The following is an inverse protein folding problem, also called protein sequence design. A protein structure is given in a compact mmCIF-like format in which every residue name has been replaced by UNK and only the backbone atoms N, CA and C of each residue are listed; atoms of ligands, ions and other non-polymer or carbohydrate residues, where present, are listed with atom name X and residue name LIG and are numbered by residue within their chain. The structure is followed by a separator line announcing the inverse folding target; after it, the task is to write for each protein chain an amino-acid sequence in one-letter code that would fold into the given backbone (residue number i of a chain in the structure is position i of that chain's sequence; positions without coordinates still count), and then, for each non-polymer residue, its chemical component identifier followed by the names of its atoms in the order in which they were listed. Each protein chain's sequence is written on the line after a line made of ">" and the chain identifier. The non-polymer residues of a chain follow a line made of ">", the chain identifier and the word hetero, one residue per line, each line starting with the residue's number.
data_IF_215920781467
#
_entry.id   IF_215920781467
#
_cell.length_a   1.000
_cell.length_b   1.000
_cell.length_c   1.000
_cell.angle_alpha   90.00
_cell.angle_beta   90.00
_cell.angle_gamma   90.00
#
_symmetry.space_group_name_H-M   'P 1'
#
loop_
_entity.id
_entity.type
_entity.pdbx_description
1 polymer ?
#
# COMPACT_ATOMS: atom_id res chain seq x y z
N UNK A 1 -11.59 16.14 8.82
CA UNK A 1 -12.30 15.47 7.75
C UNK A 1 -12.28 14.29 7.23
N UNK A 2 -12.87 13.68 8.30
CA UNK A 2 -12.91 11.91 8.72
C UNK A 2 -13.36 11.18 7.32
N UNK A 3 -12.73 10.71 5.98
CA UNK A 3 -13.28 9.85 5.36
C UNK A 3 -13.91 8.67 5.90
N UNK A 4 -15.44 9.01 5.28
CA UNK A 4 -16.66 8.29 5.50
C UNK A 4 -15.89 6.63 5.47
N UNK A 5 -16.11 5.25 6.02
CA UNK A 5 -15.45 4.38 5.34
C UNK A 5 -16.80 3.62 4.50
N UNK A 6 -16.90 3.00 3.74
CA UNK A 6 -18.00 2.18 3.45
C UNK A 6 -18.37 1.46 3.92
N UNK A 7 -19.83 1.26 4.09
CA UNK A 7 -20.62 0.56 5.07
C UNK A 7 -21.46 -0.66 4.67
N UNK A 8 -21.42 -1.82 5.14
CA UNK A 8 -22.44 -2.39 4.50
C UNK A 8 -24.12 -2.02 4.82
N UNK A 9 -25.03 -1.90 3.57
CA UNK A 9 -26.42 -1.55 3.41
C UNK A 9 -27.08 -2.69 2.94
N UNK A 10 -28.45 -2.79 3.61
CA UNK A 10 -29.98 -3.62 3.31
C UNK A 10 -30.11 -3.12 1.83
N UNK A 11 -30.23 -4.72 1.16
CA UNK A 11 -30.93 -4.27 0.02
C UNK A 11 -32.37 -4.12 0.05
N UNK A 12 -32.90 -2.75 -0.22
CA UNK A 12 -34.15 -3.07 -0.21
C UNK A 12 -35.47 -4.10 -0.55
N UNK A 13 -34.88 -4.91 -2.01
CA UNK A 13 -35.62 -6.15 -2.30
C UNK A 13 -35.85 -7.33 -1.57
N UNK A 14 -34.37 -7.38 -1.21
CA UNK A 14 -34.11 -9.08 -0.65
C UNK A 14 -33.75 -9.11 1.04
N UNK A 15 -33.59 -7.62 1.15
CA UNK A 15 -33.51 -7.62 3.27
C UNK A 15 -31.83 -8.29 3.28
N UNK A 16 -31.34 -8.81 1.89
CA UNK A 16 -29.56 -9.16 2.12
C UNK A 16 -28.48 -7.87 2.37
N UNK A 17 -27.66 -8.14 3.19
CA UNK A 17 -26.54 -6.73 3.43
C UNK A 17 -25.62 -6.70 2.17
N UNK A 18 -25.83 -5.75 1.55
CA UNK A 18 -24.48 -6.06 0.47
C UNK A 18 -23.15 -4.74 1.06
N UNK A 19 -22.25 -4.86 0.49
CA UNK A 19 -20.58 -4.14 0.11
C UNK A 19 -20.61 -3.27 -0.62
N UNK A 20 -20.63 -1.85 -0.83
CA UNK A 20 -20.51 -1.09 -2.09
C UNK A 20 -19.42 0.07 -1.74
N UNK A 21 -18.29 0.00 -2.72
CA UNK A 21 -17.29 0.96 -2.68
C UNK A 21 -17.06 1.52 -4.08
N UNK A 22 -17.43 2.68 -3.92
CA UNK A 22 -16.57 3.77 -5.32
C UNK A 22 -15.21 3.18 -5.53
N UNK A 23 -15.63 3.53 -7.18
CA UNK A 23 -13.89 3.46 -7.83
C UNK A 23 -13.02 4.27 -7.82
N UNK A 24 -11.92 4.33 -7.08
CA UNK A 24 -11.07 5.46 -6.66
C UNK A 24 -10.85 6.36 -8.06
N UNK A 25 -11.02 7.45 -8.31
CA UNK A 25 -11.16 8.11 -9.67
C UNK A 25 -10.28 8.02 -10.40
N UNK A 26 -8.38 7.93 -9.71
CA UNK A 26 -7.29 7.57 -10.94
C UNK A 26 -7.72 6.15 -11.32
N UNK A 27 -7.86 5.35 -11.28
CA UNK A 27 -8.62 3.67 -11.70
C UNK A 27 -9.97 3.79 -12.41
N UNK A 28 -10.47 4.79 -12.71
CA UNK A 28 -11.93 4.75 -13.27
C UNK A 28 -11.81 4.10 -14.47
N UNK A 29 -10.98 4.87 -15.39
CA UNK A 29 -10.71 4.56 -17.03
C UNK A 29 -10.48 3.21 -16.70
N UNK A 30 -9.42 2.60 -16.07
CA UNK A 30 -8.52 1.13 -16.10
C UNK A 30 -9.53 -0.01 -15.60
N UNK A 31 -10.35 0.33 -14.31
CA UNK A 31 -11.16 -0.89 -14.11
C UNK A 31 -12.23 -0.67 -14.20
N UNK A 32 -12.81 0.26 -15.16
CA UNK A 32 -14.23 -0.02 -15.72
C UNK A 32 -14.71 -0.73 -16.63
N UNK A 33 -15.39 -1.62 -16.05
CA UNK A 33 -15.77 -2.81 -17.36
C UNK A 33 -15.27 -4.40 -16.93
N UNK A 34 -14.39 -4.21 -16.29
CA UNK A 34 -13.81 -5.13 -15.72
C UNK A 34 -14.50 -6.26 -14.81
N UNK A 35 -14.42 -7.37 -14.73
CA UNK A 35 -14.84 -8.58 -13.79
C UNK A 35 -13.84 -8.94 -13.04
N UNK A 36 -14.09 -8.86 -11.72
CA UNK A 36 -12.80 -9.45 -10.89
C UNK A 36 -13.36 -10.41 -10.16
N UNK A 37 -12.65 -11.12 -9.46
CA UNK A 37 -12.98 -12.38 -8.28
C UNK A 37 -12.79 -11.52 -6.63
N UNK A 38 -14.03 -11.68 -6.04
CA UNK A 38 -13.96 -11.36 -4.52
C UNK A 38 -14.21 -12.38 -4.09
N UNK A 39 -13.72 -12.97 -2.63
CA UNK A 39 -14.02 -14.01 -1.70
C UNK A 39 -13.97 -13.53 -0.58
N UNK A 40 -15.48 -14.27 -0.37
CA UNK A 40 -16.09 -13.54 0.99
C UNK A 40 -16.31 -14.83 2.13
N UNK A 41 -16.08 -15.13 3.01
CA UNK A 41 -16.30 -15.88 4.00
C UNK A 41 -16.24 -17.66 2.80
N UNK A 42 -15.34 -17.58 2.12
CA UNK A 42 -14.83 -18.66 1.69
C UNK A 42 -15.97 -18.67 -0.39
N UNK A 43 -16.99 -17.67 -0.04
CA UNK A 43 -17.54 -17.85 -0.95
C UNK A 43 -16.78 -16.48 -2.16
N UNK A 44 -16.92 -17.31 -3.54
CA UNK A 44 -16.55 -16.71 -5.23
C UNK A 44 -17.53 -16.40 -5.35
N UNK A 45 -17.25 -14.69 -5.35
CA UNK A 45 -18.16 -13.41 -6.39
C UNK A 45 -17.75 -12.86 -7.36
N UNK A 46 -18.00 -12.83 -8.49
CA UNK A 46 -17.62 -12.37 -9.81
C UNK A 46 -18.09 -10.76 -9.66
N UNK A 47 -18.23 -9.78 -9.35
CA UNK A 47 -18.76 -8.67 -9.53
C UNK A 47 -18.10 -7.77 -10.55
N UNK A 48 -19.07 -7.35 -11.56
CA UNK A 48 -18.29 -6.65 -12.51
C UNK A 48 -18.00 -4.54 -12.32
N UNK A 49 -17.25 -4.29 -12.63
CA UNK A 49 -16.47 -2.86 -12.14
C UNK A 49 -17.29 -1.98 -12.58
N UNK A 50 -18.09 -1.04 -12.01
CA UNK A 50 -18.99 -0.04 -12.81
C UNK A 50 -18.53 1.23 -12.33
N UNK A 51 -19.30 2.22 -11.78
CA UNK A 51 -18.69 3.48 -10.65
C UNK A 51 -18.45 2.78 -9.67
N UNK A 52 -19.27 1.93 -9.38
CA UNK A 52 -18.75 1.66 -7.66
C UNK A 52 -18.71 -0.22 -8.60
N UNK A 53 -18.12 -0.99 -6.82
CA UNK A 53 -17.99 -2.43 -6.76
C UNK A 53 -18.66 -2.83 -6.09
N UNK A 54 -19.81 -3.29 -6.37
CA UNK A 54 -20.96 -4.18 -5.17
C UNK A 54 -20.52 -5.45 -4.97
N UNK A 55 -20.67 -6.14 -3.52
CA UNK A 55 -20.58 -7.46 -3.50
C UNK A 55 -21.66 -7.69 -2.69
N UNK A 56 -22.51 -8.98 -2.21
CA UNK A 56 -23.16 -9.40 -1.58
C UNK A 56 -22.67 -10.08 -0.31
N UNK A 57 -23.01 -9.55 0.96
CA UNK A 57 -22.39 -10.63 1.95
C UNK A 57 -23.40 -11.66 2.71
N UNK A 58 -24.43 -12.28 1.63
CA UNK A 58 -25.36 -13.01 1.88
C UNK A 58 -25.77 -13.52 3.35
N UNK A 59 -25.83 -12.57 3.98
CA UNK A 59 -26.45 -12.63 5.22
C UNK A 59 -27.80 -11.43 5.17
N UNK A 60 -28.65 -11.76 6.62
CA UNK A 60 -29.69 -10.81 6.93
C UNK A 60 -29.15 -10.25 7.80
N UNK A 61 -28.59 -10.73 9.22
CA UNK A 61 -28.00 -10.13 10.31
C UNK A 61 -27.24 -9.22 9.76
N UNK A 62 -27.36 -8.23 10.92
CA UNK A 62 -26.46 -6.92 10.63
C UNK A 62 -25.35 -7.37 11.11
N UNK A 63 -25.02 -7.95 12.66
CA UNK A 63 -23.99 -8.65 13.16
C UNK A 63 -22.86 -8.95 11.95
N UNK A 64 -23.01 -10.02 11.33
CA UNK A 64 -22.81 -10.99 10.55
C UNK A 64 -22.16 -9.60 9.14
N UNK A 65 -22.71 -9.18 8.89
CA UNK A 65 -22.53 -8.17 8.07
C UNK A 65 -21.69 -6.94 8.44
N UNK A 66 -21.57 -6.40 9.18
CA UNK A 66 -20.11 -5.59 10.25
C UNK A 66 -19.10 -7.05 10.48
N UNK A 67 -19.16 -8.26 10.45
CA UNK A 67 -17.71 -9.05 10.93
C UNK A 67 -17.30 -8.99 9.16
N UNK A 68 -18.21 -9.31 8.07
CA UNK A 68 -17.33 -9.46 6.60
C UNK A 68 -16.72 -8.36 6.23
N UNK A 69 -17.78 -7.07 6.12
CA UNK A 69 -17.34 -6.01 5.93
C UNK A 69 -15.89 -5.73 5.83
N UNK A 70 -14.57 -6.00 6.97
CA UNK A 70 -13.30 -5.36 6.73
C UNK A 70 -12.44 -6.58 6.07
N UNK A 71 -13.42 -8.17 5.78
CA UNK A 71 -12.71 -8.74 4.24
C UNK A 71 -13.24 -8.31 3.31
N UNK A 72 -14.19 -7.41 2.76
CA UNK A 72 -14.64 -7.62 1.91
C UNK A 72 -13.52 -6.40 1.74
N UNK A 73 -13.57 -5.23 2.36
CA UNK A 73 -12.45 -4.13 1.81
C UNK A 73 -11.25 -4.57 1.51
N UNK A 74 -10.75 -5.68 2.23
CA UNK A 74 -9.11 -6.49 2.18
C UNK A 74 -9.41 -6.53 0.57
N UNK A 75 -10.05 -7.60 0.50
CA UNK A 75 -10.40 -8.39 -1.12
C UNK A 75 -10.39 -6.50 -2.04
N UNK A 76 -11.32 -5.72 -1.81
CA UNK A 76 -11.54 -4.68 -2.76
C UNK A 76 -9.86 -4.08 -3.08
N UNK A 77 -8.92 -4.05 -1.35
CA UNK A 77 -7.91 -3.13 -1.51
C UNK A 77 -7.46 -3.85 -2.75
N UNK A 78 -7.00 -5.17 -2.33
CA UNK A 78 -6.18 -6.19 -3.59
C UNK A 78 -6.46 -5.76 -4.65
N UNK A 79 -7.29 -5.64 -5.34
CA UNK A 79 -8.33 -5.21 -6.10
C UNK A 79 -7.69 -3.60 -6.94
N UNK A 80 -8.16 -2.81 -6.24
CA UNK A 80 -7.62 -1.85 -6.66
C UNK A 80 -5.77 -1.52 -6.63
N UNK A 81 -5.07 -2.55 -5.69
CA UNK A 81 -3.18 -2.56 -5.87
C UNK A 81 -2.97 -2.95 -6.87
N UNK A 82 -3.82 -4.15 -7.22
CA UNK A 82 -2.93 -4.77 -8.73
C UNK A 82 -3.13 -3.77 -10.24
N UNK A 83 -4.94 -3.09 -10.01
CA UNK A 83 -4.91 -1.93 -10.92
C UNK A 83 -3.38 -1.12 -10.98
N UNK A 84 -2.88 -0.64 -9.58
CA UNK A 84 -2.06 0.06 -9.48
C UNK A 84 -0.88 -0.42 -10.06
N UNK A 85 -0.61 -1.46 -9.84
CA UNK A 85 0.89 -1.77 -10.11
C UNK A 85 0.87 -1.91 -11.74
N UNK A 86 -0.67 -1.75 -12.60
CA UNK A 86 -0.24 -1.98 -14.00
C UNK A 86 -0.15 -3.18 -14.49
N UNK A 87 0.04 -3.60 -15.85
CA UNK A 87 0.22 -4.67 -16.41
C UNK A 87 1.74 -5.81 -16.01
N UNK A 88 1.29 -6.64 -15.00
CA UNK A 88 2.42 -7.89 -14.95
C UNK A 88 2.82 -8.37 -16.27
N UNK A 89 3.85 -8.40 -16.42
CA UNK A 89 4.61 -9.53 -17.16
C UNK A 89 4.67 -10.83 -16.36
N UNK A 90 3.75 -11.75 -16.95
CA UNK A 90 4.48 -13.31 -16.19
C UNK A 90 5.52 -13.86 -16.64
N UNK A 91 6.29 -15.01 -16.01
CA UNK A 91 7.37 -15.67 -15.81
C UNK A 91 6.87 -16.94 -16.42
N UNK A 92 7.34 -17.40 -17.82
CA UNK A 92 6.63 -18.87 -17.90
C UNK A 92 6.57 -19.83 -16.85
N UNK A 93 6.94 -20.05 -15.55
CA UNK A 93 6.89 -21.30 -14.99
C UNK A 93 5.68 -20.35 -13.99
N UNK A 94 5.34 -18.87 -14.01
CA UNK A 94 4.25 -18.43 -12.87
C UNK A 94 2.93 -18.79 -14.30
N UNK A 95 2.88 -18.59 -15.49
CA UNK A 95 2.12 -18.81 -16.66
C UNK A 95 1.63 -20.36 -16.72
N UNK A 96 2.92 -21.32 -16.54
CA UNK A 96 2.43 -22.69 -16.16
C UNK A 96 1.70 -23.41 -14.95
N UNK A 97 2.06 -22.45 -13.82
CA UNK A 97 1.39 -22.90 -12.65
C UNK A 97 0.26 -22.44 -12.84
N UNK A 98 -0.44 -21.50 -13.67
CA UNK A 98 -2.01 -20.93 -13.44
C UNK A 98 -2.57 -22.06 -14.76
N UNK A 99 -2.07 -22.24 -15.53
CA UNK A 99 -2.34 -23.55 -16.46
C UNK A 99 -2.79 -24.77 -15.69
N UNK A 100 -1.48 -25.07 -14.75
CA UNK A 100 -2.01 -25.97 -13.52
C UNK A 100 -3.72 -26.38 -13.09
N UNK A 101 -3.33 -25.08 -12.86
CA UNK A 101 -4.76 -25.01 -12.01
C UNK A 101 -5.92 -25.65 -12.80
N UNK A 102 -6.23 -24.76 -13.79
CA UNK A 102 -7.22 -25.31 -14.89
C UNK A 102 -7.39 -27.20 -15.02
N UNK A 103 -6.01 -27.56 -14.96
CA UNK A 103 -5.50 -29.22 -15.12
C UNK A 103 -6.11 -29.75 -13.90
N UNK A 104 -5.87 -29.62 -13.05
CA UNK A 104 -6.01 -30.07 -11.68
C UNK A 104 -7.77 -29.68 -11.28
N UNK A 105 -8.24 -28.72 -11.70
CA UNK A 105 -9.57 -28.24 -11.04
C UNK A 105 -10.46 -29.29 -12.42
N UNK A 106 -10.08 -29.60 -13.45
CA UNK A 106 -10.57 -30.78 -14.86
C UNK A 106 -11.04 -31.98 -14.30
N UNK A 107 -9.60 -32.21 -13.57
CA UNK A 107 -8.81 -33.49 -13.13
C UNK A 107 -9.89 -33.92 -12.03
N UNK A 108 -10.05 -33.52 -11.22
CA UNK A 108 -10.95 -33.34 -9.98
C UNK A 108 -12.38 -33.84 -9.86
N UNK A 109 -12.83 -32.71 -11.55
CA UNK A 109 -14.44 -32.51 -11.49
C UNK A 109 -14.59 -33.95 -12.35
N UNK A 110 -13.47 -34.62 -12.67
CA UNK A 110 -14.07 -35.70 -13.97
C UNK A 110 -13.19 -36.76 -14.14
N UNK A 111 -12.33 -36.99 -13.22
CA UNK A 111 -11.82 -38.38 -12.86
C UNK A 111 -12.41 -39.39 -12.32
N UNK A 112 -12.90 -39.40 -11.56
CA UNK A 112 -13.57 -40.07 -11.46
C UNK A 112 -15.07 -40.76 -12.15
N UNK A 113 -15.71 -39.90 -13.57
CA UNK A 113 -16.60 -40.47 -14.29
C UNK A 113 -16.41 -39.39 -15.39
N UNK A 114 -15.46 -39.91 -15.96
CA UNK A 114 -15.17 -39.06 -17.23
C UNK A 114 -16.29 -39.75 -18.03
N UNK A 115 -16.45 -38.67 -18.91
CA UNK A 115 -17.54 -38.46 -19.91
C UNK A 115 -17.31 -39.76 -21.22
N UNK A 116 -17.84 -40.30 -22.05
CA UNK A 116 -17.56 -41.41 -22.99
C UNK A 116 -16.21 -40.95 -23.81
N UNK A 117 -15.50 -41.73 -23.69
CA UNK A 117 -14.21 -41.75 -24.36
C UNK A 117 -13.81 -41.57 -25.81
N UNK A 118 -15.26 -41.28 -26.59
CA UNK A 118 -15.23 -41.18 -27.77
C UNK A 118 -15.46 -39.45 -28.20
N UNK A 119 -15.78 -39.01 -27.16
CA UNK A 119 -15.93 -37.52 -26.98
C UNK A 119 -14.49 -36.76 -26.74
N UNK A 120 -13.79 -37.31 -25.89
CA UNK A 120 -12.41 -37.07 -25.93
C UNK A 120 -11.55 -36.91 -27.38
N UNK A 121 -11.56 -38.29 -27.48
CA UNK A 121 -11.25 -39.00 -28.75
C UNK A 121 -10.79 -37.14 -30.08
N UNK A 122 -12.24 -37.29 -30.07
CA UNK A 122 -12.91 -37.02 -30.75
C UNK A 122 -12.22 -34.67 -30.87
N UNK A 123 -12.50 -34.60 -29.41
CA UNK A 123 -12.08 -33.06 -29.45
C UNK A 123 -10.54 -33.02 -29.67
N UNK A 124 -10.00 -34.67 -29.45
CA UNK A 124 -8.72 -34.22 -29.82
C UNK A 124 -8.09 -34.50 -30.73
N UNK A 125 -8.41 -35.29 -31.80
CA UNK A 125 -8.36 -35.07 -33.33
C UNK A 125 -9.07 -34.17 -34.11
N UNK A 126 -9.96 -33.21 -33.47
CA UNK A 126 -10.22 -32.12 -34.41
C UNK A 126 -9.39 -30.90 -33.77
N UNK A 127 -7.99 -31.04 -32.32
CA UNK A 127 -7.00 -30.03 -32.00
C UNK A 127 -5.97 -30.84 -33.11
N UNK A 128 -5.61 -32.14 -32.97
CA UNK A 128 -4.50 -32.51 -33.93
C UNK A 128 -4.82 -31.71 -35.60
N UNK A 129 -5.42 -32.47 -35.97
CA UNK A 129 -6.28 -31.55 -37.47
C UNK A 129 -5.96 -30.01 -37.56
N UNK A 130 -6.38 -29.14 -36.32
CA UNK A 130 -6.01 -28.06 -36.29
C UNK A 130 -4.32 -27.73 -36.11
N UNK A 131 -3.89 -28.60 -35.78
CA UNK A 131 -2.76 -28.02 -35.39
C UNK A 131 -1.44 -28.69 -36.27
N UNK A 132 -1.83 -29.58 -37.29
CA UNK A 132 -1.17 -29.80 -38.37
C UNK A 132 -1.67 -28.83 -39.39
N UNK A 133 -2.63 -28.85 -39.74
CA UNK A 133 -3.11 -27.47 -40.69
C UNK A 133 -2.49 -26.21 -40.66
N UNK A 134 -2.04 -26.36 -39.17
CA UNK A 134 -1.31 -24.87 -39.32
C UNK A 134 0.01 -24.80 -39.22
N UNK A 135 0.85 -26.29 -38.67
CA UNK A 135 2.28 -26.61 -39.12
C UNK A 135 2.47 -26.70 -40.74
N UNK A 136 1.57 -26.61 -41.93
CA UNK A 136 1.12 -26.64 -43.05
C UNK A 136 1.76 -25.54 -43.72
N UNK A 137 1.57 -24.25 -42.88
CA UNK A 137 1.50 -22.91 -43.06
C UNK A 137 2.87 -22.74 -43.53
N UNK A 138 3.17 -21.49 -44.56
CA UNK A 138 4.65 -21.45 -44.84
C UNK A 138 4.61 -20.07 -43.75
N UNK A 139 3.98 -19.57 -43.47
CA UNK A 139 3.77 -18.17 -42.09
C UNK A 139 4.33 -18.61 -40.91
N UNK A 140 4.26 -20.33 -40.55
CA UNK A 140 4.70 -20.71 -39.14
C UNK A 140 5.82 -20.17 -38.93
N UNK A 141 7.20 -19.70 -39.48
CA UNK A 141 7.90 -19.83 -38.70
C UNK A 141 8.28 -18.33 -38.19
N UNK A 142 6.92 -17.45 -38.61
CA UNK A 142 6.81 -15.90 -38.12
C UNK A 142 5.32 -15.61 -37.81
N UNK A 143 4.61 -16.07 -37.08
CA UNK A 143 3.25 -16.35 -36.93
C UNK A 143 3.30 -17.16 -35.74
N UNK A 144 2.67 -16.57 -34.85
CA UNK A 144 1.80 -17.08 -33.36
C UNK A 144 0.51 -17.81 -34.21
N UNK A 145 0.33 -18.97 -33.26
CA UNK A 145 -1.46 -19.21 -33.82
C UNK A 145 -2.17 -18.10 -33.73
N UNK A 146 -3.36 -18.47 -34.41
CA UNK A 146 -4.47 -17.38 -34.75
C UNK A 146 -5.22 -17.43 -33.13
N UNK A 147 -4.86 -16.32 -32.73
CA UNK A 147 -5.25 -16.26 -31.74
C UNK A 147 -6.54 -16.15 -30.88
N UNK A 148 -7.57 -15.58 -32.97
CA UNK A 148 -8.92 -16.05 -32.59
C UNK A 148 -9.27 -16.78 -31.89
N UNK A 149 -9.09 -17.93 -32.50
CA UNK A 149 -9.90 -19.23 -31.71
C UNK A 149 -9.28 -19.90 -30.20
N UNK A 150 -8.31 -19.81 -30.02
CA UNK A 150 -7.99 -19.79 -28.68
C UNK A 150 -8.59 -19.01 -27.91
N UNK A 151 -8.72 -17.47 -28.08
CA UNK A 151 -9.67 -16.35 -27.35
C UNK A 151 -10.61 -17.07 -27.00
N UNK A 152 -11.39 -17.45 -28.26
CA UNK A 152 -12.64 -17.80 -28.46
C UNK A 152 -13.07 -19.01 -27.31
N UNK A 153 -11.77 -20.12 -27.54
CA UNK A 153 -12.38 -21.50 -26.52
C UNK A 153 -11.21 -20.93 -25.07
N UNK A 154 -10.78 -20.49 -24.89
CA UNK A 154 -10.06 -20.30 -24.15
C UNK A 154 -9.81 -18.74 -23.03
N UNK A 155 -10.58 -18.19 -23.60
CA UNK A 155 -10.12 -16.66 -23.13
C UNK A 155 -11.15 -16.59 -21.85
N UNK A 156 -11.99 -17.58 -21.37
CA UNK A 156 -12.83 -17.23 -20.10
C UNK A 156 -12.37 -17.85 -19.18
N UNK A 157 -11.60 -19.16 -19.24
CA UNK A 157 -10.72 -19.87 -18.65
C UNK A 157 -9.00 -18.80 -17.80
N UNK A 158 -8.97 -18.01 -19.04
CA UNK A 158 -7.48 -17.56 -18.64
C UNK A 158 -8.32 -15.93 -17.93
N UNK A 159 -9.19 -15.19 -18.31
CA UNK A 159 -10.11 -14.29 -17.51
C UNK A 159 -10.03 -14.27 -16.28
N UNK A 160 -10.75 -15.76 -15.95
CA UNK A 160 -10.91 -16.44 -14.42
C UNK A 160 -10.07 -16.99 -13.88
N UNK A 161 -8.84 -16.94 -14.00
CA UNK A 161 -7.81 -17.41 -13.49
C UNK A 161 -7.00 -16.31 -13.15
N UNK A 162 -6.84 -15.00 -13.85
CA UNK A 162 -6.08 -13.59 -13.67
C UNK A 162 -7.07 -12.91 -12.91
N UNK A 163 -8.71 -13.39 -13.09
CA UNK A 163 -8.85 -12.46 -12.24
C UNK A 163 -8.92 -13.14 -10.72
N UNK A 164 -9.10 -14.51 -10.56
CA UNK A 164 -9.32 -15.26 -9.23
C UNK A 164 -7.86 -14.83 -8.30
N UNK A 165 -6.42 -14.02 -9.50
CA UNK A 165 -5.39 -13.91 -8.86
C UNK A 165 -5.41 -12.29 -8.97
N UNK A 166 -6.27 -11.52 -9.04
CA UNK A 166 -6.39 -10.57 -9.32
C UNK A 166 -4.83 -9.41 -10.06
N UNK A 167 -5.27 -10.09 -11.03
CA UNK A 167 -3.58 -9.73 -12.38
C UNK A 167 -4.36 -9.03 -13.34
N UNK A 168 -3.41 -8.11 -13.61
CA UNK A 168 -4.00 -7.46 -14.77
C UNK A 168 -2.53 -7.75 -15.76
N UNK A 169 -2.44 -8.16 -16.94
CA UNK A 169 -0.97 -8.96 -17.58
C UNK A 169 -0.95 -8.06 -19.04
N UNK A 170 -0.21 -8.03 -19.34
CA UNK A 170 0.46 -7.16 -20.51
C UNK A 170 -0.16 -8.54 -21.94
N UNK A 171 -0.28 -7.84 -23.26
CA UNK A 171 -1.15 -8.34 -23.99
C UNK A 171 -0.30 -9.75 -24.52
N UNK A 172 1.09 -9.58 -24.99
CA UNK A 172 2.09 -10.62 -24.88
C UNK A 172 2.04 -11.69 -23.94
N UNK A 173 1.85 -11.44 -22.29
CA UNK A 173 1.32 -12.35 -21.68
C UNK A 173 0.08 -13.13 -21.63
N UNK A 174 -0.35 -12.44 -21.40
CA UNK A 174 -1.99 -13.31 -22.09
C UNK A 174 -1.82 -13.87 -23.32
N UNK A 175 -1.09 -13.73 -24.44
CA UNK A 175 -1.20 -14.86 -25.67
C UNK A 175 -0.04 -15.89 -25.22
N UNK A 176 1.13 -15.75 -24.29
CA UNK A 176 1.17 -16.68 -23.91
C UNK A 176 0.90 -17.83 -22.96
N UNK A 177 -0.08 -16.49 -22.32
CA UNK A 177 -1.35 -17.62 -21.11
C UNK A 177 -2.72 -18.46 -22.28
N UNK A 178 -2.54 -18.26 -23.10
CA UNK A 178 -3.91 -18.69 -24.46
C UNK A 178 -3.15 -20.17 -24.64
N UNK A 179 -1.88 -20.45 -25.44
CA UNK A 179 -0.92 -21.03 -25.32
C UNK A 179 -0.54 -21.98 -24.58
N UNK A 180 -0.27 -21.43 -23.28
CA UNK A 180 0.34 -22.51 -22.00
C UNK A 180 -1.17 -23.31 -21.69
N UNK A 181 -2.24 -22.86 -21.10
CA UNK A 181 -3.71 -23.02 -21.39
C UNK A 181 -4.04 -24.22 -22.17
N UNK A 182 -3.58 -24.01 -23.56
CA UNK A 182 -4.12 -25.09 -24.61
C UNK A 182 -3.31 -26.35 -24.59
N UNK A 183 -2.30 -25.70 -23.83
CA UNK A 183 -1.36 -27.33 -23.87
C UNK A 183 -1.80 -27.89 -22.52
N UNK A 184 -2.28 -27.71 -21.52
CA UNK A 184 -3.04 -28.18 -20.53
C UNK A 184 -3.86 -28.61 -20.85
N UNK A 185 -4.82 -28.37 -21.43
CA UNK A 185 -5.93 -28.60 -21.90
C UNK A 185 -5.98 -29.98 -22.63
N UNK A 186 -5.06 -29.78 -23.63
CA UNK A 186 -4.56 -30.80 -24.35
C UNK A 186 -3.74 -32.37 -23.71
N UNK A 187 -3.36 -31.82 -22.40
CA UNK A 187 -2.85 -32.95 -21.54
C UNK A 187 -3.92 -33.38 -20.21
N UNK A 188 -4.80 -32.77 -20.44
CA UNK A 188 -5.94 -33.44 -19.35
C UNK A 188 -6.75 -33.85 -19.89
N UNK A 189 -7.13 -33.44 -21.34
CA UNK A 189 -7.83 -34.37 -22.11
C UNK A 189 -7.36 -36.13 -22.47
N UNK A 190 -5.90 -35.89 -22.63
CA UNK A 190 -5.26 -37.63 -22.81
C UNK A 190 -5.24 -38.51 -21.42
N UNK A 191 -5.30 -37.56 -20.32
CA UNK A 191 -5.76 -38.43 -19.30
C UNK A 191 -6.98 -38.83 -19.08
N UNK A 192 -7.89 -37.83 -19.02
CA UNK A 192 -9.12 -38.06 -19.25
C UNK A 192 -9.83 -39.73 -20.18
N UNK A 193 -9.18 -39.60 -21.28
CA UNK A 193 -9.46 -40.56 -22.56
C UNK A 193 -9.21 -41.82 -21.43
N UNK A 194 -7.79 -42.12 -21.27
CA UNK A 194 -6.82 -42.97 -20.47
C UNK A 194 -8.00 -43.49 -19.12
N UNK A 195 -8.79 -42.62 -18.62
CA UNK A 195 -9.16 -43.01 -17.51
C UNK A 195 -11.05 -43.47 -18.41
N UNK A 196 -11.48 -42.90 -19.53
CA UNK A 196 -12.62 -43.31 -19.71
C UNK A 196 -12.55 -44.68 -20.59
N UNK A 197 -11.05 -45.03 -20.82
CA UNK A 197 -10.60 -46.64 -21.13
C UNK A 197 -10.64 -47.87 -20.18
N UNK A 198 -10.64 -47.18 -18.86
CA UNK A 198 -10.52 -47.68 -17.36
C UNK A 198 -9.04 -47.59 -17.05
N UNK A 199 -7.98 -47.25 -17.41
CA UNK A 199 -6.69 -47.25 -17.00
C UNK A 199 -6.73 -46.19 -16.18
N UNK A 200 -6.79 -46.25 -15.01
CA UNK A 200 -6.76 -45.78 -13.65
C UNK A 200 -5.20 -45.92 -13.00
N UNK A 201 -3.92 -45.48 -14.00
CA UNK A 201 -2.54 -45.24 -13.41
C UNK A 201 -1.97 -44.40 -13.01
N UNK A 202 -1.09 -43.61 -11.90
CA UNK A 202 -0.86 -42.71 -11.33
C UNK A 202 -1.10 -41.59 -12.78
N UNK A 203 -1.03 -40.25 -12.77
CA UNK A 203 -1.06 -39.13 -13.27
C UNK A 203 0.53 -38.88 -13.14
N UNK A 204 1.09 -39.12 -14.07
CA UNK A 204 3.09 -38.19 -14.18
C UNK A 204 2.28 -37.23 -14.94
N UNK A 205 1.66 -36.56 -15.13
CA UNK A 205 1.30 -35.36 -16.49
C UNK A 205 1.15 -34.41 -15.13
N UNK A 206 0.08 -34.60 -14.45
CA UNK A 206 -0.27 -33.62 -12.64
C UNK A 206 1.32 -32.92 -12.65
N UNK A 207 2.42 -33.50 -12.49
CA UNK A 207 3.38 -33.51 -11.54
C UNK A 207 4.39 -32.39 -12.06
N UNK A 208 3.89 -31.75 -13.57
CA UNK A 208 5.05 -30.82 -14.59
C UNK A 208 4.12 -29.68 -14.15
N UNK A 209 3.36 -29.43 -13.67
CA UNK A 209 2.36 -28.24 -12.93
C UNK A 209 3.31 -27.42 -11.80
N UNK A 210 4.15 -26.42 -11.69
CA UNK A 210 4.13 -25.94 -10.48
C UNK A 210 2.76 -25.56 -9.73
N UNK A 211 3.36 -25.22 -8.41
CA UNK A 211 2.09 -24.48 -7.91
C UNK A 211 2.48 -22.66 -7.82
N UNK A 212 1.36 -21.97 -8.30
CA UNK A 212 1.30 -20.93 -8.98
C UNK A 212 1.78 -19.65 -8.11
N UNK A 213 2.64 -18.99 -7.76
CA UNK A 213 3.12 -18.00 -6.71
C UNK A 213 3.25 -16.90 -7.55
N UNK A 214 2.85 -15.55 -6.89
CA UNK A 214 3.19 -14.42 -7.35
C UNK A 214 4.53 -13.87 -6.69
N UNK A 215 4.81 -14.41 -6.46
CA UNK A 215 6.42 -13.95 -5.19
C UNK A 215 6.99 -12.70 -6.37
N UNK A 216 6.64 -11.53 -5.03
CA UNK A 216 7.83 -10.47 -5.74
C UNK A 216 8.27 -10.60 -7.32
N UNK A 217 8.04 -10.02 -8.35
CA UNK A 217 8.27 -9.99 -9.86
C UNK A 217 9.84 -9.05 -9.74
N UNK A 218 10.02 -8.82 -8.81
CA UNK A 218 11.51 -8.30 -8.50
C UNK A 218 12.39 -9.00 -7.90
N UNK A 219 12.30 -9.76 -7.07
CA UNK A 219 13.42 -10.98 -7.01
C UNK A 219 13.77 -11.58 -8.29
N UNK A 220 14.43 -11.12 -9.10
CA UNK A 220 15.88 -11.95 -9.78
C UNK A 220 15.93 -13.08 -8.59
N UNK A 221 15.49 -14.53 -9.36
CA UNK A 221 16.09 -15.42 -8.21
C UNK A 221 17.50 -15.76 -8.88
N UNK A 222 18.41 -15.06 -7.88
CA UNK A 222 19.66 -14.93 -7.92
C UNK A 222 19.77 -16.42 -6.69
N UNK A 223 20.19 -17.56 -7.72
CA UNK A 223 20.44 -18.74 -7.34
C UNK A 223 21.12 -19.19 -5.89
N UNK A 224 20.53 -18.33 -4.99
CA UNK A 224 21.14 -18.81 -3.95
C UNK A 224 19.82 -18.24 -2.60
N UNK A 225 19.19 -19.37 -1.68
CA UNK A 225 18.02 -19.47 -1.27
C UNK A 225 18.54 -18.31 0.27
N UNK A 226 19.16 -17.27 0.28
CA UNK A 226 19.55 -16.72 0.94
C UNK A 226 18.86 -15.29 1.20
N UNK A 227 18.09 -15.20 2.62
CA UNK A 227 17.40 -14.24 2.99
C UNK A 227 18.01 -13.07 2.55
N UNK A 228 17.16 -12.15 2.11
CA UNK A 228 17.92 -10.95 1.58
C UNK A 228 17.21 -9.52 2.65
N UNK A 229 18.17 -8.61 2.58
CA UNK A 229 18.00 -7.79 3.68
C UNK A 229 16.81 -7.12 3.16
N UNK A 230 16.65 -6.17 2.16
CA UNK A 230 15.60 -5.86 1.71
C UNK A 230 14.03 -6.72 1.84
N UNK A 231 13.89 -7.63 1.31
CA UNK A 231 13.28 -8.55 1.84
C UNK A 231 12.76 -8.91 3.21
N UNK A 232 13.53 -8.48 4.43
CA UNK A 232 13.34 -8.34 5.88
C UNK A 232 12.06 -7.26 5.79
N UNK A 233 12.81 -5.78 5.13
CA UNK A 233 12.10 -4.79 5.70
C UNK A 233 10.86 -4.35 4.55
N UNK A 234 10.59 -5.25 3.23
CA UNK A 234 9.65 -5.47 3.01
C UNK A 234 8.62 -6.68 3.95
N UNK A 235 8.60 -7.61 4.27
CA UNK A 235 7.86 -8.16 5.15
C UNK A 235 7.64 -7.67 6.75
N UNK A 236 8.37 -6.65 7.05
CA UNK A 236 8.44 -5.61 8.59
C UNK A 236 7.24 -4.71 8.36
N UNK A 237 7.64 -4.37 6.84
CA UNK A 237 5.93 -3.06 6.30
C UNK A 237 5.43 -3.64 6.08
N UNK A 238 5.05 -4.62 5.67
CA UNK A 238 3.48 -5.71 5.78
C UNK A 238 3.24 -6.28 6.62
N UNK A 239 3.41 -5.94 7.75
CA UNK A 239 3.05 -6.46 9.20
C UNK A 239 1.43 -5.80 8.95
N UNK A 240 0.63 -6.93 9.86
CA UNK A 240 -0.89 -6.73 10.34
C UNK A 240 -0.60 -5.49 11.46
N UNK A 241 0.14 -4.75 11.96
CA UNK A 241 0.07 -3.34 12.49
C UNK A 241 0.82 -2.78 11.74
N UNK A 242 0.36 -2.19 10.27
CA UNK A 242 1.64 -1.32 9.39
C UNK A 242 1.83 -0.28 10.72
N UNK A 243 2.93 0.24 10.25
CA UNK A 243 3.83 1.46 10.91
C UNK A 243 3.07 2.61 9.56
N UNK A 244 4.21 3.52 10.87
CA UNK A 244 3.42 5.36 9.77
C UNK A 244 4.35 5.10 8.55
N UNK A 245 3.68 5.41 7.78
CA UNK A 245 4.34 5.87 6.26
C UNK A 245 5.97 6.40 5.99
N UNK A 246 5.67 7.45 7.18
CA UNK A 246 7.02 8.30 6.67
C UNK A 246 8.33 7.06 7.88
N UNK A 247 7.99 6.71 8.73
CA UNK A 247 8.74 5.54 9.56
C UNK A 247 9.08 4.32 8.11
N UNK A 248 8.49 3.84 7.32
CA UNK A 248 8.74 2.91 5.94
C UNK A 248 9.55 4.04 5.15
N UNK A 249 9.33 5.03 5.07
CA UNK A 249 10.07 5.68 4.21
C UNK A 249 11.84 6.00 4.90
N UNK A 250 11.45 6.08 6.14
CA UNK A 250 12.81 6.54 6.35
C UNK A 250 13.65 4.79 6.65
N UNK A 251 12.58 4.18 6.65
CA UNK A 251 13.90 2.70 7.66
C UNK A 251 14.05 2.35 5.90
N UNK A 252 13.53 2.64 4.49
CA UNK A 252 13.75 2.46 3.30
C UNK A 252 15.17 2.76 3.10
N UNK A 253 14.94 3.97 2.72
CA UNK A 253 16.28 4.92 3.10
C UNK A 253 17.59 4.45 3.60
N UNK A 254 17.87 4.02 4.50
CA UNK A 254 18.83 3.42 5.81
C UNK A 254 18.76 2.16 5.33
N UNK A 255 18.37 1.38 4.75
CA UNK A 255 18.47 0.15 4.30
C UNK A 255 18.83 0.06 3.00
N UNK A 256 18.80 0.78 1.95
CA UNK A 256 19.54 1.14 0.91
C UNK A 256 20.68 1.41 0.94
N UNK A 257 20.88 2.39 2.01
CA UNK A 257 22.22 2.89 2.36
C UNK A 257 23.77 1.74 2.99
N UNK A 258 22.95 1.09 3.85
CA UNK A 258 23.14 -0.03 4.31
C UNK A 258 23.58 -0.83 3.07
N UNK A 259 22.59 -1.56 2.08
CA UNK A 259 23.18 -2.52 1.35
C UNK A 259 24.02 -1.73 0.47
N UNK A 260 23.64 -0.93 0.26
CA UNK A 260 24.84 0.06 -0.95
C UNK A 260 26.30 -0.03 -0.62
N UNK A 261 26.52 0.35 0.96
CA UNK A 261 27.80 -0.23 1.66
C UNK A 261 28.48 -1.17 1.71
N UNK A 262 27.32 -2.43 1.79
CA UNK A 262 28.04 -3.55 2.15
C UNK A 262 28.50 -4.48 0.55
N UNK A 263 27.92 -3.57 -0.27
CA UNK A 263 27.72 -4.21 -1.73
C UNK A 263 27.09 -5.57 -2.03
N UNK A 264 25.75 -6.24 -0.81
CA UNK A 264 25.57 -7.57 -0.79
C UNK A 264 24.30 -7.22 -0.47
N UNK A 265 22.96 -7.71 -0.38
CA UNK A 265 21.77 -8.09 -0.19
C UNK A 265 21.53 -9.16 0.82
N UNK A 266 22.19 -9.10 1.30
CA UNK A 266 22.61 -10.89 1.85
C UNK A 266 22.02 -10.43 3.61
N UNK A 267 21.23 -11.30 4.07
CA UNK A 267 20.95 -11.06 5.59
C UNK A 267 21.66 -12.04 6.45
N UNK A 268 22.21 -13.25 6.05
CA UNK A 268 22.94 -13.80 6.38
C UNK A 268 24.09 -13.43 7.18
N UNK A 269 25.03 -12.37 5.77
CA UNK A 269 25.88 -12.55 5.86
C UNK A 269 26.29 -10.88 6.81
N UNK A 270 24.91 -10.13 7.12
CA UNK A 270 25.34 -9.24 8.06
C UNK A 270 25.85 -9.17 9.56
N UNK A 271 27.51 -9.03 9.76
CA UNK A 271 27.68 -9.09 10.88
C UNK A 271 27.85 -8.11 11.60
N UNK A 272 27.75 -8.15 13.37
CA UNK A 272 27.78 -6.75 13.80
C UNK A 272 29.38 -5.75 13.63
N UNK A 273 30.03 -6.26 13.42
CA UNK A 273 31.30 -5.90 12.83
C UNK A 273 31.23 -4.72 11.55
N UNK A 274 30.22 -5.65 10.48
CA UNK A 274 29.84 -4.39 9.38
C UNK A 274 29.48 -3.19 9.86
N UNK A 275 28.51 -3.35 11.04
CA UNK A 275 27.56 -2.45 11.38
C UNK A 275 28.95 -1.27 12.08
N UNK A 276 29.27 -2.13 12.95
CA UNK A 276 30.70 -0.99 13.33
C UNK A 276 31.54 -0.21 12.70
N UNK A 277 32.11 -0.91 11.35
CA UNK A 277 32.77 -0.40 10.00
C UNK A 277 32.33 0.80 9.59
N UNK A 278 30.91 0.49 9.23
CA UNK A 278 29.60 1.45 8.68
C UNK A 278 29.70 2.23 9.63
N UNK A 279 29.46 2.34 10.89
CA UNK A 279 29.18 3.44 11.82
C UNK A 279 30.33 4.31 11.94
N UNK A 280 31.55 3.66 11.76
CA UNK A 280 32.71 4.62 12.10
C UNK A 280 33.16 5.66 10.64
N UNK A 281 32.98 5.14 9.02
CA UNK A 281 32.76 5.36 8.29
C UNK A 281 31.86 6.21 7.95
N UNK A 282 30.54 6.70 8.95
CA UNK A 282 29.71 7.61 8.81
C UNK A 282 29.94 8.74 9.56
N UNK A 283 30.57 8.45 10.35
CA UNK A 283 30.80 9.53 11.58
C UNK A 283 32.12 9.74 11.05
N UNK A 284 33.11 9.36 10.44
CA UNK A 284 34.78 9.98 9.76
C UNK A 284 33.84 11.34 8.72
N UNK A 285 33.41 10.23 7.93
CA UNK A 285 32.65 11.07 6.89
C UNK A 285 32.05 12.62 7.43
N UNK A 286 31.52 12.81 8.62
CA UNK A 286 30.77 13.85 9.28
C UNK A 286 29.22 13.77 8.63
N UNK A 287 28.76 12.61 7.87
CA UNK A 287 27.58 12.27 7.07
C UNK A 287 26.69 11.89 8.60
N UNK A 288 26.58 11.76 9.62
CA UNK A 288 25.79 11.16 10.88
C UNK A 288 26.49 11.54 11.69
N UNK A 289 25.95 11.94 12.47
CA UNK A 289 26.07 12.02 14.17
C UNK A 289 26.10 10.96 14.97
N UNK A 290 26.94 10.59 16.01
CA UNK A 290 26.75 9.50 16.68
C UNK A 290 25.28 8.63 17.33
N UNK A 291 24.62 9.97 17.92
CA UNK A 291 23.57 10.07 18.41
C UNK A 291 22.17 9.29 17.24
N UNK A 292 22.46 9.76 16.06
CA UNK A 292 21.50 9.71 14.98
C UNK A 292 21.75 8.60 14.57
N UNK A 293 23.14 7.74 14.70
CA UNK A 293 23.47 6.43 13.66
C UNK A 293 22.68 5.43 15.12
N UNK A 294 23.02 5.35 16.42
CA UNK A 294 22.47 4.66 17.05
C UNK A 294 20.54 5.13 17.27
N UNK A 295 20.26 5.57 17.43
CA UNK A 295 18.61 6.28 17.49
C UNK A 295 17.61 6.12 16.32
N UNK A 296 18.66 6.17 14.97
CA UNK A 296 17.42 5.93 13.65
C UNK A 296 18.35 4.74 13.15
N UNK A 297 19.41 4.62 12.66
CA UNK A 297 20.30 3.36 12.20
C UNK A 297 20.03 2.07 12.87
N UNK A 298 20.93 1.80 13.69
CA UNK A 298 21.11 0.83 14.61
C UNK A 298 19.49 0.41 14.69
N UNK A 299 18.56 1.24 15.64
CA UNK A 299 17.46 0.89 16.02
C UNK A 299 16.20 0.48 14.49
N UNK A 300 16.24 0.83 13.60
CA UNK A 300 15.88 0.32 12.13
C UNK A 300 16.15 -0.58 11.75
N UNK A 301 17.64 -0.98 11.52
CA UNK A 301 18.11 -2.40 11.39
C UNK A 301 17.86 -3.44 12.61
N UNK A 302 17.93 -2.92 13.92
CA UNK A 302 17.68 -3.97 15.01
C UNK A 302 16.04 -3.95 14.78
N UNK A 303 15.08 -3.36 14.59
CA UNK A 303 13.73 -3.33 14.51
C UNK A 303 13.24 -4.11 13.49
N UNK A 304 13.86 -4.26 11.78
CA UNK A 304 13.89 -4.83 10.90
C UNK A 304 13.98 -6.75 10.68
N UNK A 305 15.51 -6.62 12.10
CA UNK A 305 16.13 -8.06 12.23
C UNK A 305 15.27 -8.33 13.32
N UNK A 306 14.49 -8.16 14.37
CA UNK A 306 13.55 -8.62 15.28
C UNK A 306 12.71 -9.59 14.70
N UNK A 307 11.86 -8.77 13.71
CA UNK A 307 10.87 -9.31 13.09
C UNK A 307 11.03 -10.02 12.55
N UNK A 308 11.76 -10.40 11.80
CA UNK A 308 12.07 -11.44 10.56
C UNK A 308 12.55 -13.01 11.63
N UNK A 309 12.63 -12.33 12.99
CA UNK A 309 13.50 -13.34 13.75
C UNK A 309 12.18 -14.03 13.89
N UNK A 310 10.94 -13.82 14.41
CA UNK A 310 9.53 -14.21 14.91
C UNK A 310 8.85 -14.96 14.00
N UNK A 311 7.73 -15.72 14.14
CA UNK A 311 7.09 -16.84 13.20
C UNK A 311 6.38 -15.84 12.62
N UNK A 312 5.86 -14.52 13.16
CA UNK A 312 4.90 -13.82 11.90
C UNK A 312 5.84 -13.38 11.29
N UNK A 313 7.41 -12.99 11.29
CA UNK A 313 8.53 -12.93 10.03
C UNK A 313 8.77 -13.53 9.35
N UNK A 314 7.90 -14.99 9.50
CA UNK A 314 8.58 -16.16 8.72
C UNK A 314 9.81 -16.74 9.28
N UNK A 315 10.47 -16.39 10.63
CA UNK A 315 11.66 -16.83 10.83
C UNK A 315 12.68 -17.05 10.04
N UNK A 316 13.13 -15.51 9.09
CA UNK A 316 13.50 -15.93 7.99
C UNK A 316 15.39 -15.18 8.28
N UNK A 317 15.90 -14.95 9.65
CA UNK A 317 17.14 -15.07 10.07
C UNK A 317 16.86 -15.58 11.56
N UNK A 318 18.15 -16.63 11.83
CA UNK A 318 18.25 -16.74 13.38
C UNK A 318 19.12 -16.35 14.22
N UNK A 319 19.81 -14.90 13.74
CA UNK A 319 20.37 -13.69 15.07
C UNK A 319 19.96 -12.13 14.02
N UNK A 320 20.30 -11.61 15.08
CA UNK A 320 19.82 -9.84 14.81
C UNK A 320 21.11 -9.44 15.40
N UNK A 321 22.42 -8.92 14.14
CA UNK A 321 23.60 -8.47 14.51
C UNK A 321 23.13 -6.83 15.17
N UNK A 322 22.54 -6.08 14.97
CA UNK A 322 22.20 -4.89 15.69
C UNK A 322 21.62 -5.01 17.06
N UNK A 323 21.09 -5.96 17.47
CA UNK A 323 20.91 -6.22 19.05
C UNK A 323 21.36 -6.23 19.94
N UNK A 324 21.22 -5.51 20.75
CA UNK A 324 21.87 -4.79 21.94
C UNK A 324 23.81 -3.89 21.73
N UNK A 325 24.01 -4.24 20.66
CA UNK A 325 25.77 -3.69 19.85
C UNK A 325 25.64 -2.38 20.88
N UNK A 326 27.00 -2.27 21.12
CA UNK A 326 27.21 -1.03 22.07
C UNK A 326 28.25 -0.14 20.76
N UNK A 327 28.01 0.94 20.49
CA UNK A 327 28.84 1.40 19.55
C UNK A 327 29.10 2.90 20.20
N UNK A 328 30.56 3.01 20.45
CA UNK A 328 31.72 4.04 20.98
C UNK A 328 31.49 5.26 19.89
N UNK A 329 31.52 6.48 20.66
CA UNK A 329 31.73 7.70 19.64
C UNK A 329 31.24 8.74 20.25
N UNK A 330 32.02 10.09 19.55
CA UNK A 330 32.12 11.28 20.12
C UNK A 330 30.98 11.77 20.81
N UNK A 331 30.76 12.15 21.82
CA UNK A 331 29.60 13.08 22.79
C UNK A 331 29.55 14.36 22.29
N UNK A 332 28.30 14.58 21.44
CA UNK A 332 27.96 16.01 20.95
C UNK A 332 28.00 16.99 21.70
N UNK A 333 29.16 17.91 21.70
CA UNK A 333 29.28 19.19 22.14
C UNK A 333 28.05 20.05 22.19
N UNK A 334 27.31 20.21 23.08
CA UNK A 334 26.44 21.28 23.02
C UNK A 334 26.95 22.36 23.26
N UNK A 335 26.79 23.44 22.36
CA UNK A 335 27.50 24.33 22.04
C UNK A 335 26.83 26.11 22.82
N UNK A 336 25.32 25.67 22.62
CA UNK A 336 24.42 26.46 23.14
C UNK A 336 23.51 25.77 23.68
N UNK A 337 22.74 26.70 24.72
CA UNK A 337 21.09 25.78 25.77
C UNK A 337 20.26 25.83 24.50
N UNK A 338 19.43 25.00 24.99
CA UNK A 338 18.23 24.39 23.77
C UNK A 338 17.12 25.56 23.86
N UNK A 339 16.98 26.19 24.71
CA UNK A 339 16.41 27.51 24.94
C UNK A 339 16.99 28.22 23.74
N UNK A 340 16.12 29.53 23.84
CA UNK A 340 16.67 30.92 23.20
C UNK A 340 16.87 31.88 24.33
N UNK A 341 18.11 32.63 24.15
CA UNK A 341 18.53 33.39 25.36
C UNK A 341 17.47 34.65 25.42
N UNK A 342 17.22 35.33 26.18
CA UNK A 342 16.00 36.07 26.58
C UNK A 342 16.09 37.36 25.23
N UNK A 343 17.38 37.77 25.01
CA UNK A 343 17.59 38.35 24.04
C UNK A 343 17.23 38.23 22.77
N UNK A 344 17.36 36.75 22.35
CA UNK A 344 17.48 36.39 20.76
C UNK A 344 15.78 35.84 20.99
N UNK A 345 15.14 35.43 22.35
CA UNK A 345 13.47 35.61 21.96
C UNK A 345 12.77 37.38 21.68
N UNK A 346 13.44 38.27 22.41
CA UNK A 346 12.90 39.66 22.17
C UNK A 346 13.15 39.88 20.96
N UNK A 347 14.17 39.74 19.87
CA UNK A 347 14.01 39.88 18.90
C UNK A 347 13.66 39.22 17.98
N UNK A 348 13.21 37.78 18.16
CA UNK A 348 12.28 37.14 17.56
C UNK A 348 10.95 37.68 17.31
N UNK A 349 10.71 37.86 18.60
CA UNK A 349 9.23 38.82 19.40
C UNK A 349 8.70 39.89 18.48
N UNK A 350 10.13 40.31 18.24
CA UNK A 350 10.02 41.93 17.28
C UNK A 350 9.90 41.68 16.12
N UNK A 351 10.76 41.17 15.43
CA UNK A 351 11.06 40.79 14.00
C UNK A 351 9.17 40.23 13.73
N UNK A 352 8.59 39.39 14.44
CA UNK A 352 7.66 38.64 14.30
C UNK A 352 6.37 39.63 14.17
N UNK A 353 6.27 40.91 15.01
CA UNK A 353 5.40 41.84 14.42
C UNK A 353 5.31 42.52 13.62
N UNK A 354 6.76 42.91 12.44
CA UNK A 354 6.77 43.43 11.49
C UNK A 354 6.49 42.10 10.15
N UNK A 355 6.12 41.14 10.59
CA UNK A 355 6.41 39.91 9.08
C UNK A 355 4.84 40.49 8.69
N UNK A 356 4.49 40.75 8.48
CA UNK A 356 3.03 41.70 7.79
C UNK A 356 3.44 42.92 7.23
N UNK A 357 4.26 43.60 6.85
CA UNK A 357 4.79 44.37 6.37
C UNK A 357 6.38 43.90 5.44
N UNK A 358 6.68 43.34 5.83
CA UNK A 358 7.87 42.56 5.07
C UNK A 358 7.64 41.87 3.66
N UNK A 359 8.34 43.03 2.96
CA UNK A 359 8.42 42.32 1.54
C UNK A 359 9.07 41.14 1.03
N UNK A 360 8.42 40.48 0.77
CA UNK A 360 8.65 38.84 0.62
C UNK A 360 8.03 38.18 -0.17
N UNK A 361 8.43 36.81 -0.48
CA UNK A 361 7.54 36.15 -1.59
C UNK A 361 6.60 35.29 -0.65
N UNK A 362 6.35 35.44 0.33
CA UNK A 362 4.89 34.86 1.20
C UNK A 362 3.95 35.16 1.35
N UNK A 363 2.80 34.47 1.40
CA UNK A 363 1.28 35.21 1.06
C UNK A 363 0.81 35.55 2.28
N UNK A 364 -0.23 36.09 2.23
CA UNK A 364 -0.45 37.06 3.16
C UNK A 364 -0.74 36.20 4.23
N UNK A 365 -1.20 35.16 4.39
CA UNK A 365 -1.48 33.72 5.30
C UNK A 365 -0.60 33.48 6.29
N UNK A 366 0.63 33.01 5.42
CA UNK A 366 2.12 33.08 5.90
C UNK A 366 2.54 33.90 6.86
N UNK A 367 2.70 35.44 6.08
CA UNK A 367 3.14 36.47 7.21
C UNK A 367 2.00 36.43 8.29
N UNK A 368 1.05 36.15 8.18
CA UNK A 368 -0.11 36.48 9.50
C UNK A 368 0.26 35.12 10.30
N UNK A 369 0.75 34.23 9.98
CA UNK A 369 1.27 33.24 10.81
C UNK A 369 2.55 32.99 11.49
N UNK A 370 3.66 33.88 10.84
CA UNK A 370 4.17 34.15 11.04
C UNK A 370 4.62 35.26 11.98
N UNK A 371 3.33 36.14 12.34
CA UNK A 371 3.20 37.23 12.81
C UNK A 371 2.97 36.92 15.00
N UNK A 372 2.03 35.78 14.35
CA UNK A 372 1.61 35.36 15.37
C UNK A 372 1.66 34.28 16.49
N UNK A 373 2.34 33.14 15.49
CA UNK A 373 3.31 31.76 16.08
C UNK A 373 4.09 31.94 17.11
N UNK A 374 5.06 32.90 16.75
CA UNK A 374 5.70 32.60 18.31
C UNK A 374 4.89 33.50 19.32
N UNK A 375 4.39 34.26 19.38
CA UNK A 375 3.95 35.20 20.78
C UNK A 375 3.01 33.43 21.25
N UNK A 376 2.12 32.57 20.50
CA UNK A 376 1.23 31.60 20.75
C UNK A 376 1.79 30.48 21.28
N UNK A 377 3.27 29.97 20.97
CA UNK A 377 4.03 28.75 21.16
C UNK A 377 5.37 29.14 22.40
N UNK A 378 5.28 29.68 23.63
CA UNK A 378 6.55 30.14 24.53
C UNK A 378 7.09 28.89 24.60
N UNK A 379 6.04 27.70 24.97
CA UNK A 379 6.65 26.78 26.06
C UNK A 379 6.14 25.10 25.64
N UNK A 380 5.12 25.10 25.12
CA UNK A 380 4.47 23.61 24.42
C UNK A 380 3.50 23.41 23.74
N UNK A 381 3.92 24.71 22.91
CA UNK A 381 2.81 24.05 21.44
C UNK A 381 3.71 22.68 20.98
N UNK A 382 2.64 22.07 20.61
CA UNK A 382 3.29 20.90 19.70
C UNK A 382 3.15 21.06 18.55
N UNK A 383 4.76 20.48 18.10
CA UNK A 383 5.04 21.20 16.84
C UNK A 383 4.36 20.55 15.58
N UNK A 384 3.00 19.84 15.88
CA UNK A 384 1.88 19.59 13.96
C UNK A 384 0.63 20.53 14.69
N UNK A 385 0.87 21.04 15.52
CA UNK A 385 -0.94 21.89 16.08
C UNK A 385 -0.71 23.36 15.41
N UNK A 386 -0.01 24.27 15.73
CA UNK A 386 -0.06 25.61 14.82
C UNK A 386 -0.47 25.70 13.58
N UNK A 387 0.42 24.63 12.65
CA UNK A 387 0.33 24.82 11.19
C UNK A 387 -1.45 24.21 10.44
N UNK A 388 -2.13 23.47 11.29
CA UNK A 388 -3.38 22.64 10.88
C UNK A 388 -4.37 23.90 11.46
N UNK A 389 -4.38 24.40 12.27
CA UNK A 389 -5.87 25.18 12.93
C UNK A 389 -6.73 25.42 11.93
N UNK A 390 -7.65 25.02 11.71
CA UNK A 390 -9.26 25.54 10.76
C UNK A 390 -9.79 26.13 11.84
N UNK A 391 -10.86 27.43 10.46
CA UNK A 391 -11.11 28.14 11.72
C UNK A 391 -12.87 27.64 12.31
N UNK A 392 -13.26 26.61 11.98
CA UNK A 392 -13.78 25.02 12.65
C UNK A 392 -13.88 24.93 13.76
N UNK A 393 -12.62 25.23 14.47
CA UNK A 393 -12.14 24.37 15.93
C UNK A 393 -12.54 25.64 16.87
N UNK A 394 -13.29 27.23 16.71
CA UNK A 394 -12.75 28.43 17.29
C UNK A 394 -14.65 28.72 16.80
N UNK A 395 -15.71 27.92 17.60
CA UNK A 395 -17.07 29.07 17.44
C UNK A 395 -17.34 30.04 18.55
N UNK A 396 -17.19 31.02 17.26
CA UNK A 396 -17.58 32.15 18.12
C UNK A 396 -19.12 32.54 18.82
N UNK A 397 -19.01 31.80 20.08
CA UNK A 397 -20.39 31.87 20.85
C UNK A 397 -19.89 32.17 22.16
N UNK A 398 -20.83 33.26 23.34
CA UNK A 398 -20.28 33.73 24.44
C UNK A 398 -20.49 33.16 25.06
N UNK A 399 -19.22 32.37 25.62
CA UNK A 399 -19.40 31.37 26.81
C UNK A 399 -19.67 29.67 26.78
N UNK A 400 -19.61 29.27 25.36
CA UNK A 400 -19.25 27.86 25.84
C UNK A 400 -18.12 27.61 24.22
N UNK A 401 -17.23 26.63 24.70
CA UNK A 401 -16.56 25.43 23.58
C UNK A 401 -16.32 24.41 24.36
N UNK A 402 -17.37 23.76 23.64
CA UNK A 402 -16.76 22.27 24.17
C UNK A 402 -15.58 21.50 23.64
N UNK A 403 -14.90 21.72 24.65
CA UNK A 403 -13.56 20.84 24.48
C UNK A 403 -13.62 19.40 24.81
N UNK A 404 -13.81 18.47 24.22
CA UNK A 404 -12.93 17.51 24.89
C UNK A 404 -11.68 16.97 24.44
N UNK A 405 -11.04 17.45 25.05
CA UNK A 405 -9.43 17.31 25.48
C UNK A 405 -9.46 17.52 27.10
N UNK A 406 -8.97 16.55 27.66
CA UNK A 406 -8.44 16.02 28.97
C UNK A 406 -7.19 16.78 29.00
N UNK A 407 -6.96 17.80 29.47
CA UNK A 407 -6.01 18.23 30.40
C UNK A 407 -5.74 19.34 30.79
N UNK A 408 -5.45 19.64 32.51
CA UNK A 408 -5.23 21.01 33.14
C UNK A 408 -5.69 22.26 33.00
N UNK A 409 -6.93 22.32 33.71
CA UNK A 409 -7.42 23.62 33.73
C UNK A 409 -7.04 25.24 33.60
N UNK A 410 -5.91 24.81 34.41
CA UNK A 410 -5.00 26.34 34.91
C UNK A 410 -4.34 26.73 33.55
N UNK A 411 -3.48 26.34 33.03
CA UNK A 411 -3.19 26.37 31.62
C UNK A 411 -3.79 26.81 30.37
N UNK A 412 -5.26 26.49 30.23
CA UNK A 412 -6.41 26.57 29.00
C UNK A 412 -6.85 28.10 29.20
N UNK A 413 -6.98 28.50 30.86
CA UNK A 413 -7.57 29.95 31.48
C UNK A 413 -6.75 30.70 31.10
N UNK A 414 -5.56 30.62 31.45
CA UNK A 414 -4.46 32.05 31.08
C UNK A 414 -4.55 31.98 29.65
N UNK A 415 -4.42 30.92 28.43
CA UNK A 415 -4.72 31.29 27.28
C UNK A 415 -5.97 32.05 26.51
N UNK A 416 -6.82 31.74 27.54
CA UNK A 416 -8.34 32.43 26.68
C UNK A 416 -8.28 33.47 26.91
N UNK A 417 -7.90 33.76 27.99
CA UNK A 417 -7.99 35.85 28.74
C UNK A 417 -6.56 36.59 28.03
N UNK A 418 -5.64 35.84 27.02
CA UNK A 418 -4.97 36.29 26.71
C UNK A 418 -5.33 36.64 25.13
N UNK A 419 -5.79 35.93 24.73
CA UNK A 419 -6.62 35.13 23.19
C UNK A 419 -8.26 36.58 23.42
N UNK A 420 -9.00 36.48 24.23
CA UNK A 420 -9.60 37.48 24.82
C UNK A 420 -9.63 39.19 24.56
N UNK A 421 -8.11 39.38 25.36
CA UNK A 421 -8.00 40.90 25.67
C UNK A 421 -7.05 40.91 24.13
N UNK A 422 -6.48 40.38 23.04
CA UNK A 422 -5.85 39.93 21.99
C UNK A 422 -7.24 40.61 20.76
N UNK A 423 -8.40 39.75 21.04
CA UNK A 423 -9.70 40.08 20.47
C UNK A 423 -9.97 41.49 20.45
N UNK A 424 -10.15 42.07 21.71
CA UNK A 424 -10.91 42.95 22.10
C UNK A 424 -10.18 44.72 21.83
N UNK A 425 -8.84 44.16 22.01
CA UNK A 425 -7.72 45.09 21.62
C UNK A 425 -7.84 45.10 19.59
N UNK A 426 -7.99 44.39 19.25
CA UNK A 426 -7.89 44.72 17.42
C UNK A 426 -9.33 45.21 17.30
N UNK A 427 -10.75 44.73 18.01
CA UNK A 427 -11.90 45.65 17.96
C UNK A 427 -12.35 46.65 18.37
N UNK A 428 -11.18 47.28 19.04
CA UNK A 428 -11.22 48.26 19.99
C UNK A 428 -10.60 49.44 18.84
N UNK A 429 -9.14 48.71 18.69
CA UNK A 429 -8.47 49.72 17.49
C UNK A 429 -9.58 49.64 15.51
N UNK A 430 -10.09 48.98 15.14
CA UNK A 430 -10.95 48.73 14.27
C UNK A 430 -12.11 50.28 14.50
N UNK A 431 -12.60 50.14 15.50
CA UNK A 431 -14.09 50.88 15.66
C UNK A 431 -12.92 52.53 16.20
N UNK A 432 -12.20 52.47 16.57
CA UNK A 432 -11.39 54.23 16.26
C UNK A 432 -11.15 54.51 15.13
N UNK A 433 -10.21 53.53 14.24
CA UNK A 433 -10.31 53.86 13.10
C UNK A 433 -11.44 54.37 12.05
N UNK A 434 -12.03 53.71 12.03
CA UNK A 434 -13.99 53.96 11.61
C UNK A 434 -14.13 55.00 11.60
N UNK A 435 -14.15 55.55 13.32
CA UNK A 435 -14.55 56.38 13.69
C UNK A 435 -14.58 58.35 13.21
N UNK A 436 -12.33 57.56 13.01
CA UNK A 436 -11.63 58.53 12.55
C UNK A 436 -11.69 59.15 11.25
N UNK A 437 -11.90 58.07 10.21
CA UNK A 437 -12.41 58.24 8.39
C UNK A 437 -14.21 58.40 8.57
N UNK A 438 -14.84 58.28 9.46
CA UNK A 438 -16.12 59.34 9.18
C UNK A 438 -16.46 60.81 10.14
N UNK A 439 -14.81 61.06 11.20
CA UNK A 439 -15.16 61.72 11.00
C UNK A 439 -14.21 63.29 10.40
N UNK A 440 -12.92 62.86 9.77
CA UNK A 440 -12.62 63.39 8.75
C UNK A 440 -13.68 63.42 7.29
N UNK A 441 -14.71 62.75 7.20
CA UNK A 441 -15.74 62.95 5.84
C UNK A 441 -16.76 63.73 6.59
N UNK A 442 -16.74 63.97 7.36
CA UNK A 442 -18.02 65.11 8.26
C UNK A 442 -17.36 66.76 8.47
N UNK A 443 -16.34 66.66 8.31
CA UNK A 443 -15.29 67.93 8.53
C UNK A 443 -14.91 68.73 6.92
N UNK A 444 -15.14 67.65 6.13
CA UNK A 444 -14.35 68.23 4.41
C UNK A 444 -15.91 68.06 3.65
N UNK A 445 -17.36 68.16 4.04
CA UNK A 445 -18.60 69.07 3.56
C UNK A 445 -19.02 70.20 4.44
#
# INVERSE_FOLDING_TARGET
>A
MVLSMPSPYKHPATGVYWYRQRVPARLKSLAKGKAVTVTIDGYVSCPTIGDDIKVSLRTKLPADAKRLAPEVQAEFDRVWLSFEKGPVTLTLRQIVGLAGEMYHTIRKALEDDPKEAGEWAERRRQWETNDRALQRSERYGLMIKPLPDLRSRLGSWVDGALAQHHLSVTQDTYERLLQEFDRAASDIANLLEKRAKGDFSPDTTGSRFPTFDMGDAQSKVDESGKTKITGLLSTWSGRLKQPKPQTVTRYTGIITQLVTYLGHDDADRLTDADIVRWHSELIEAGTVSHDTFIKAYRAAISTVYAYGMTAQGGKLVAHNPAAKLLLEGPRKKQSRPKSFYVEEAHSILRCALDALTAENSYSEINRSAMRWVPWIAPEKARRSITTHHRSRHLSCAPNTINQEIQMSAEATMTILNILTAVINDAHEKVIRRTQEETLHAIWNC
#
